data_IF_320534749675
#
_entry.id   IF_320534749675
#
_cell.length_a   1.000
_cell.length_b   1.000
_cell.length_c   1.000
_cell.angle_alpha   90.00
_cell.angle_beta   90.00
_cell.angle_gamma   90.00
#
_symmetry.space_group_name_H-M   'P 1'
#
loop_
_entity.id
_entity.type
_entity.pdbx_description
1 polymer ?
#
# COMPACT_ATOMS: atom_id res chain seq x y z
N UNK A 1 -1.91 1.02 21.22
CA UNK A 1 -2.65 1.31 20.60
C UNK A 1 -3.32 0.01 19.96
N UNK A 2 -4.97 0.03 19.89
CA UNK A 2 -5.48 -1.06 19.26
C UNK A 2 -5.17 -1.34 17.78
N UNK A 3 -5.67 -2.45 17.24
CA UNK A 3 -5.42 -2.83 15.95
C UNK A 3 -6.27 -1.92 15.14
N UNK A 4 -7.77 -1.50 15.51
CA UNK A 4 -8.07 -0.35 14.57
C UNK A 4 -7.49 0.59 14.57
N UNK A 5 -7.13 1.60 15.63
CA UNK A 5 -6.31 2.40 15.89
C UNK A 5 -5.20 2.68 14.50
N UNK A 6 -4.46 1.82 14.76
CA UNK A 6 -3.28 1.41 14.35
C UNK A 6 -3.97 1.06 12.11
N UNK A 7 -4.60 0.59 12.28
CA UNK A 7 -5.30 0.71 10.70
C UNK A 7 -5.95 2.20 10.41
N UNK A 8 -6.62 2.76 11.01
CA UNK A 8 -7.09 3.94 10.98
C UNK A 8 -6.23 4.98 10.68
N UNK A 9 -4.80 5.02 11.72
CA UNK A 9 -3.96 6.15 11.04
C UNK A 9 -2.79 5.87 10.04
N UNK A 10 -2.78 4.35 9.62
CA UNK A 10 -1.62 4.28 8.97
C UNK A 10 -2.93 4.31 7.03
N UNK A 11 -4.18 4.20 7.09
CA UNK A 11 -5.15 5.05 6.43
C UNK A 11 -5.36 6.02 6.21
N UNK A 12 -5.40 7.19 7.07
CA UNK A 12 -4.95 8.47 7.51
C UNK A 12 -3.31 8.84 6.98
N UNK A 13 -2.46 8.54 6.72
CA UNK A 13 -1.17 8.42 6.12
C UNK A 13 -1.37 8.15 4.80
N UNK A 14 -1.84 7.42 4.46
CA UNK A 14 -1.61 6.58 2.66
C UNK A 14 -2.34 7.79 2.20
N UNK A 15 -3.95 8.72 2.65
CA UNK A 15 -4.85 9.05 2.18
C UNK A 15 -4.25 10.53 1.60
N UNK A 16 -3.43 10.73 2.60
CA UNK A 16 -2.65 12.29 2.78
C UNK A 16 -1.44 12.29 1.45
N UNK A 17 -1.32 10.96 1.39
CA UNK A 17 -0.31 10.62 0.37
C UNK A 17 -0.36 10.26 -0.83
N UNK A 18 -1.56 10.81 -1.60
CA UNK A 18 -2.01 10.23 -3.03
C UNK A 18 -1.21 10.42 -4.20
N UNK A 19 -0.48 11.57 -4.13
CA UNK A 19 0.53 11.69 -5.05
C UNK A 19 1.99 10.89 -4.98
N UNK A 20 1.91 10.65 -3.77
CA UNK A 20 3.30 9.37 -3.80
C UNK A 20 2.76 7.88 -4.33
N UNK A 21 1.48 7.79 -3.80
CA UNK A 21 0.71 6.06 -4.78
C UNK A 21 0.78 6.33 -6.03
N UNK A 22 0.59 7.57 -6.45
CA UNK A 22 0.25 7.41 -8.25
C UNK A 22 1.49 7.71 -8.78
N UNK A 23 2.79 7.77 -8.49
CA UNK A 23 4.31 7.86 -8.60
C UNK A 23 4.52 6.38 -8.26
N UNK A 24 4.31 5.79 -7.15
CA UNK A 24 4.66 4.48 -7.39
C UNK A 24 3.99 3.54 -7.77
N UNK A 25 2.66 3.75 -8.23
CA UNK A 25 2.00 2.48 -9.37
C UNK A 25 2.84 3.07 -10.79
N UNK A 26 2.91 3.97 -11.33
CA UNK A 26 3.24 4.67 -12.61
C UNK A 26 4.82 4.00 -12.65
N UNK A 27 5.87 3.78 -11.91
CA UNK A 27 7.26 3.94 -12.30
C UNK A 27 7.79 2.55 -11.27
N UNK A 28 7.19 1.73 -10.75
CA UNK A 28 8.23 0.92 -10.34
C UNK A 28 8.20 -0.17 -10.99
N UNK A 29 7.51 -0.56 -11.89
CA UNK A 29 8.53 -1.52 -13.10
C UNK A 29 9.33 -0.71 -14.16
N UNK A 30 9.50 0.50 -14.31
CA UNK A 30 10.19 1.67 -14.87
C UNK A 30 11.51 1.89 -14.20
N UNK A 31 11.50 1.83 -12.83
CA UNK A 31 12.59 2.22 -11.91
C UNK A 31 13.31 0.37 -12.06
N UNK A 32 12.56 -0.47 -11.48
CA UNK A 32 13.33 -1.94 -11.69
C UNK A 32 14.18 -2.15 -13.33
N UNK A 33 13.41 -1.69 -14.69
CA UNK A 33 13.77 -2.41 -15.50
C UNK A 33 14.82 -1.47 -16.37
N UNK A 34 14.75 -0.07 -16.30
CA UNK A 34 15.10 0.86 -16.68
C UNK A 34 15.92 1.54 -16.17
N UNK A 35 16.39 2.02 -14.65
CA UNK A 35 17.34 2.44 -14.03
C UNK A 35 18.39 2.05 -14.30
N UNK A 36 19.43 3.26 -14.11
CA UNK A 36 20.88 2.49 -13.60
C UNK A 36 21.36 1.83 -12.66
N UNK A 37 22.44 0.85 -12.59
CA UNK A 37 22.39 0.02 -11.15
C UNK A 37 22.46 1.03 -10.08
N UNK A 38 23.49 2.09 -9.91
CA UNK A 38 23.47 2.95 -8.56
C UNK A 38 22.29 3.44 -8.44
N UNK A 39 21.39 3.76 -9.49
CA UNK A 39 20.05 4.73 -8.83
C UNK A 39 18.82 3.47 -8.43
N UNK A 40 18.98 2.24 -8.94
CA UNK A 40 18.36 1.54 -8.49
C UNK A 40 18.85 0.82 -7.05
N UNK A 41 19.93 0.85 -6.54
CA UNK A 41 20.64 0.84 -5.22
C UNK A 41 20.03 1.52 -4.62
N UNK A 42 20.37 2.51 -4.74
CA UNK A 42 19.51 4.03 -3.96
C UNK A 42 18.18 3.89 -3.46
N UNK A 43 17.45 3.50 -4.35
CA UNK A 43 15.58 3.49 -4.39
C UNK A 43 15.80 2.41 -3.30
N UNK A 44 16.54 1.17 -3.59
CA UNK A 44 16.30 0.20 -2.62
C UNK A 44 16.62 0.57 -1.27
N UNK A 45 17.86 0.97 -0.89
CA UNK A 45 18.23 1.41 0.22
C UNK A 45 17.06 1.99 0.93
N UNK A 46 16.38 3.21 0.29
CA UNK A 46 15.38 3.91 0.82
C UNK A 46 13.85 3.20 0.85
N UNK A 47 13.75 1.59 0.10
CA UNK A 47 13.17 0.96 0.66
C UNK A 47 13.11 -0.02 1.34
N UNK A 48 14.10 -0.39 1.53
CA UNK A 48 14.74 -1.34 2.73
C UNK A 48 14.85 -0.39 4.14
N UNK A 49 14.87 0.35 4.18
CA UNK A 49 14.54 1.93 5.13
C UNK A 49 12.95 1.94 6.10
N UNK A 50 12.19 1.78 4.75
CA UNK A 50 10.84 1.75 5.02
C UNK A 50 9.86 0.36 4.98
N UNK A 51 10.81 -0.65 4.94
CA UNK A 51 10.50 -2.01 5.17
C UNK A 51 10.43 -1.90 6.94
N UNK A 52 12.17 -1.79 7.15
CA UNK A 52 12.49 -1.62 8.37
C UNK A 52 11.68 -0.66 9.56
N UNK A 53 11.56 0.67 8.91
CA UNK A 53 10.53 1.26 9.92
C UNK A 53 8.91 0.37 9.83
N UNK A 54 8.61 -0.13 9.30
CA UNK A 54 7.33 -0.59 9.54
C UNK A 54 7.57 -1.53 10.53
N UNK A 55 7.96 -3.39 10.15
CA UNK A 55 9.02 -3.85 11.14
C UNK A 55 8.80 -3.45 12.47
N UNK A 56 9.24 -2.45 12.88
CA UNK A 56 9.90 -1.43 14.44
C UNK A 56 8.46 -1.00 14.70
N UNK A 57 7.87 -0.59 13.74
CA UNK A 57 6.60 -0.19 14.54
C UNK A 57 5.65 -1.41 14.89
N UNK A 58 5.35 -2.69 14.23
CA UNK A 58 4.60 -3.77 14.58
C UNK A 58 5.22 -4.13 15.61
N UNK A 59 6.27 -4.47 15.73
CA UNK A 59 7.50 -5.10 17.11
C UNK A 59 6.70 -3.92 18.24
N UNK A 60 6.63 -2.84 18.07
CA UNK A 60 6.42 -2.09 19.11
C UNK A 60 4.94 -2.17 19.69
N UNK A 61 3.76 -1.85 18.41
CA UNK A 61 2.53 -2.01 18.90
C UNK A 61 1.97 -3.20 19.10
N UNK A 62 2.50 -4.28 18.43
CA UNK A 62 2.28 -5.34 18.44
C UNK A 62 2.98 -6.67 18.66
N UNK A 63 3.62 -6.94 19.94
CA UNK A 63 4.50 -7.64 20.69
C UNK A 63 4.11 -9.01 20.40
N UNK A 64 3.08 -9.57 20.18
CA UNK A 64 2.77 -10.72 20.40
C UNK A 64 2.50 -11.34 19.18
N UNK A 65 2.68 -10.35 18.21
CA UNK A 65 3.02 -10.80 16.13
C UNK A 65 3.79 -11.96 16.25
N UNK A 66 4.15 -12.63 15.38
CA UNK A 66 5.10 -13.14 15.32
C UNK A 66 6.01 -13.36 13.90
N UNK A 67 6.85 -13.24 14.24
CA UNK A 67 7.90 -13.43 12.52
C UNK A 67 7.59 -13.55 11.43
N UNK A 68 6.83 -14.70 11.61
CA UNK A 68 6.16 -15.05 10.40
C UNK A 68 4.87 -14.05 10.15
N UNK A 69 4.19 -13.46 10.88
CA UNK A 69 2.74 -12.72 11.05
C UNK A 69 3.46 -11.27 10.17
N UNK A 70 4.89 -10.33 10.94
CA UNK A 70 5.37 -9.92 10.68
C UNK A 70 5.72 -9.68 8.77
N UNK A 71 6.04 -10.48 8.59
CA UNK A 71 6.29 -10.87 7.09
C UNK A 71 5.48 -10.97 6.22
N UNK A 72 4.54 -11.66 6.49
CA UNK A 72 3.23 -11.70 5.96
C UNK A 72 2.73 -9.99 5.80
N UNK A 73 2.37 -9.54 6.60
CA UNK A 73 2.31 -7.83 6.61
C UNK A 73 2.94 -7.60 5.89
N UNK A 74 4.49 -7.27 6.09
CA UNK A 74 5.30 -6.07 5.01
C UNK A 74 5.28 -6.86 3.39
N UNK A 75 4.61 -8.16 3.25
CA UNK A 75 4.84 -8.43 1.92
C UNK A 75 3.71 -8.60 1.38
N UNK A 76 2.79 -8.21 1.90
CA UNK A 76 1.41 -7.80 1.72
C UNK A 76 1.04 -6.51 1.31
N UNK A 77 1.49 -5.82 2.05
CA UNK A 77 1.09 -4.42 2.23
C UNK A 77 2.32 -3.60 1.39
N UNK A 78 3.32 -3.77 1.37
CA UNK A 78 4.19 -3.03 0.13
C UNK A 78 3.90 -3.28 -1.08
N UNK A 79 3.36 -4.49 -1.44
CA UNK A 79 2.82 -4.68 -2.73
C UNK A 79 1.37 -3.95 -3.17
N UNK A 80 0.67 -3.73 -2.19
CA UNK A 80 -0.78 -3.15 -2.01
C UNK A 80 -0.42 -1.87 -2.29
N UNK A 81 0.50 -1.32 -1.50
CA UNK A 81 0.94 0.28 -1.88
C UNK A 81 1.12 0.80 -3.39
N UNK A 82 2.04 -0.15 -3.85
CA UNK A 82 2.86 -0.09 -5.43
C UNK A 82 1.26 0.20 -6.65
N UNK A 83 0.16 -0.71 -5.86
CA UNK A 83 -0.68 -1.48 -6.82
C UNK A 83 -2.47 -0.66 -6.34
N UNK A 84 -2.29 0.01 -6.03
CA UNK A 84 -4.09 0.48 -4.77
C UNK A 84 -4.00 1.92 -6.14
N UNK A 85 -3.61 2.60 -6.33
CA UNK A 85 -3.62 3.88 -6.95
C UNK A 85 -4.96 3.69 -8.04
N UNK A 86 -4.80 3.25 -8.64
CA UNK A 86 -5.54 3.29 -9.97
C UNK A 86 -7.32 2.75 -10.03
N UNK A 87 -6.85 1.91 -8.41
CA UNK A 87 -8.58 1.53 -7.93
C UNK A 87 -9.05 2.48 -7.12
N UNK A 88 -8.66 3.64 -6.86
CA UNK A 88 -8.82 4.83 -6.14
C UNK A 88 -9.02 5.74 -6.42
N UNK A 89 -8.69 5.80 -7.88
CA UNK A 89 -9.20 7.12 -9.11
C UNK A 89 -10.25 6.79 -10.21
N UNK A 90 -11.64 7.39 -9.88
CA UNK A 90 -12.30 7.01 -11.18
C UNK A 90 -12.73 8.21 -11.87
N UNK A 91 -11.68 7.77 -13.41
CA UNK A 91 -12.20 9.28 -14.60
C UNK A 91 -13.56 8.51 -15.17
N UNK A 92 -14.21 9.95 -16.39
CA UNK A 92 -15.97 9.32 -16.39
C UNK A 92 -15.06 8.23 -17.74
N UNK A 93 -14.55 8.47 -18.48
CA UNK A 93 -14.10 7.39 -19.43
C UNK A 93 -13.88 5.98 -18.90
N UNK A 94 -13.44 5.68 -17.80
CA UNK A 94 -13.36 4.24 -16.52
C UNK A 94 -14.52 3.85 -16.34
N UNK A 95 -15.32 4.92 -15.68
CA UNK A 95 -16.93 4.77 -15.40
C UNK A 95 -17.72 4.18 -16.21
N UNK A 96 -17.40 5.23 -17.60
CA UNK A 96 -18.56 4.62 -18.53
C UNK A 96 -18.03 3.26 -19.19
N UNK A 97 -16.78 2.81 -19.75
CA UNK A 97 -16.36 1.56 -20.26
C UNK A 97 -16.82 0.54 -18.76
N UNK A 98 -16.71 0.76 -17.51
CA UNK A 98 -17.20 -0.45 -16.55
C UNK A 98 -18.58 -0.64 -16.68
N UNK A 99 -19.31 0.24 -17.08
CA UNK A 99 -21.25 0.58 -17.24
C UNK A 99 -21.22 -0.29 -18.33
N UNK A 100 -20.58 0.08 -19.59
CA UNK A 100 -20.74 -0.50 -20.80
C UNK A 100 -20.00 -2.06 -21.11
N UNK A 101 -19.38 -2.46 -20.28
CA UNK A 101 -18.76 -3.88 -19.74
C UNK A 101 -19.90 -4.91 -18.90
N UNK A 102 -20.68 -3.77 -18.07
CA UNK A 102 -20.93 -4.60 -17.46
C UNK A 102 -20.86 -5.09 -15.89
N UNK A 103 -19.66 -4.44 -15.93
CA UNK A 103 -18.24 -4.53 -14.49
C UNK A 103 -19.22 -4.01 -13.30
N UNK A 104 -19.55 -4.22 -12.36
CA UNK A 104 -20.21 -3.82 -10.92
C UNK A 104 -18.88 -3.71 -10.35
N UNK A 105 -18.97 -2.47 -10.13
CA UNK A 105 -17.19 -2.27 -9.43
C UNK A 105 -17.63 -1.19 -7.90
N UNK A 106 -17.29 -1.17 -6.74
CA UNK A 106 -17.44 -0.29 -5.85
C UNK A 106 -16.45 0.15 -6.10
N UNK A 107 -16.55 1.69 -6.18
CA UNK A 107 -15.31 2.64 -5.84
C UNK A 107 -15.28 2.90 -4.03
N UNK A 108 -14.14 2.91 -3.70
CA UNK A 108 -13.52 3.32 -2.41
C UNK A 108 -12.56 4.00 -2.52
N UNK A 109 -12.48 5.20 -1.36
CA UNK A 109 -11.35 5.65 -1.19
C UNK A 109 -9.88 5.18 -0.86
N UNK A 110 -9.09 5.37 -0.86
CA UNK A 110 -7.60 5.16 -0.15
C UNK A 110 -7.71 5.08 1.14
N UNK A 111 -8.39 5.78 1.84
CA UNK A 111 -8.29 5.54 3.31
C UNK A 111 -9.19 4.34 3.38
N UNK A 112 -10.34 4.07 2.77
CA UNK A 112 -11.36 3.01 2.95
C UNK A 112 -11.12 1.49 2.28
N UNK A 113 -9.98 1.70 1.73
CA UNK A 113 -9.10 0.10 0.75
C UNK A 113 -8.52 -0.06 1.78
N UNK A 114 -7.17 1.20 1.91
CA UNK A 114 -6.21 1.04 3.23
C UNK A 114 -6.50 0.22 4.33
N UNK A 115 -7.43 1.54 5.21
CA UNK A 115 -8.15 0.54 5.92
C UNK A 115 -8.81 -0.79 6.34
N UNK A 116 -9.20 -1.09 5.31
CA UNK A 116 -9.67 -2.79 5.58
C UNK A 116 -8.69 -3.45 4.85
N UNK A 117 -7.57 -3.41 4.03
CA UNK A 117 -6.50 -4.04 4.27
C UNK A 117 -5.52 -4.33 5.39
N UNK A 118 -5.22 -3.56 5.90
CA UNK A 118 -4.43 -3.22 7.32
C UNK A 118 -5.21 -4.08 8.71
N UNK A 119 -6.64 -3.78 8.49
CA UNK A 119 -7.52 -4.43 9.29
C UNK A 119 -7.23 -5.85 9.24
N UNK A 120 -7.35 -6.20 7.95
CA UNK A 120 -7.30 -7.80 7.50
C UNK A 120 -5.92 -8.63 7.84
N UNK A 121 -4.79 -7.74 7.63
CA UNK A 121 -3.56 -8.06 7.70
C UNK A 121 -3.41 -8.04 9.61
N UNK A 122 -3.77 -7.74 10.51
CA UNK A 122 -3.95 -7.83 12.36
C UNK A 122 -5.07 -8.60 12.52
N UNK A 123 -5.31 -9.78 11.77
CA UNK A 123 -6.23 -10.56 12.53
C UNK A 123 -4.66 -11.48 13.22
N UNK A 124 -5.11 -11.93 14.31
CA UNK A 124 -4.04 -12.84 14.49
C UNK A 124 -4.10 -12.98 16.37
#
# INVERSE_FOLDING_TARGET
MTKDEFADKLARSLENRGQMLKIMSMNHYDMESNSRLEHLIEFKVVYGESIHTVEKCLEKYFPDMSVAGKQDFIYTFFPFMFGIYPYTVVTEKQQAAMEEAGVHYVFMSIYEITYNCVKRLLIF
#
